data_IF_272029617866
#
_entry.id   IF_272029617866
#
_cell.length_a   1.000
_cell.length_b   1.000
_cell.length_c   1.000
_cell.angle_alpha   90.00
_cell.angle_beta   90.00
_cell.angle_gamma   90.00
#
_symmetry.space_group_name_H-M   'P 1'
#
loop_
_entity.id
_entity.type
_entity.pdbx_description
1 polymer ?
#
# COMPACT_ATOMS: atom_id res chain seq x y z
N UNK A 1 -0.77 27.39 -12.68
CA UNK A 1 -0.49 26.84 -11.33
C UNK A 1 -0.89 24.90 -11.74
N UNK A 2 0.84 24.61 -11.59
CA UNK A 2 0.81 23.18 -12.05
C UNK A 2 0.08 21.89 -10.58
N UNK A 3 -0.75 21.75 -10.35
CA UNK A 3 -1.46 20.80 -9.69
C UNK A 3 -0.72 19.67 -9.56
N UNK A 4 0.12 19.18 -8.33
CA UNK A 4 1.14 17.83 -8.24
C UNK A 4 -0.58 16.85 -8.17
N UNK A 5 -0.62 16.01 -8.89
CA UNK A 5 -1.57 15.75 -9.09
C UNK A 5 -1.22 14.13 -7.82
N UNK A 6 -2.15 14.09 -6.77
CA UNK A 6 -1.79 12.26 -5.89
C UNK A 6 -1.17 11.34 -7.13
N UNK A 7 -0.74 10.75 -7.05
CA UNK A 7 -0.22 9.68 -7.73
C UNK A 7 -0.51 8.40 -6.84
N UNK A 8 -1.41 8.05 -7.33
CA UNK A 8 -2.15 6.56 -6.46
C UNK A 8 -1.51 5.19 -7.46
N UNK A 9 -0.74 4.11 -6.84
CA UNK A 9 -0.18 3.06 -7.37
C UNK A 9 -0.39 1.91 -6.91
N UNK A 10 -1.53 0.86 -7.48
CA UNK A 10 -2.32 -0.30 -7.48
C UNK A 10 -1.40 -1.22 -6.45
N UNK A 11 -1.55 -1.68 -5.30
CA UNK A 11 -0.48 -2.83 -5.09
C UNK A 11 -1.56 -4.23 -4.78
N UNK A 12 -0.69 -5.54 -5.39
CA UNK A 12 -1.93 -6.13 -5.26
C UNK A 12 -1.65 -6.62 -3.40
N UNK A 13 -2.34 -7.03 -2.46
CA UNK A 13 -2.38 -7.61 -1.03
C UNK A 13 -2.54 -8.78 -0.76
N UNK A 14 -1.33 -10.01 0.00
CA UNK A 14 -1.53 -11.27 0.09
C UNK A 14 -3.07 -11.20 1.48
N UNK A 15 -3.00 -10.13 2.26
CA UNK A 15 -3.74 -10.58 3.06
C UNK A 15 -4.65 -9.69 3.42
N UNK A 16 -5.74 -10.46 3.18
CA UNK A 16 -7.09 -9.62 3.22
C UNK A 16 -7.52 -9.28 5.05
N UNK A 17 -7.03 -9.31 5.77
CA UNK A 17 -7.27 -8.96 7.33
C UNK A 17 -6.70 -7.45 7.24
N UNK A 18 -5.39 -7.24 6.44
CA UNK A 18 -4.66 -6.16 6.82
C UNK A 18 -5.82 -4.77 5.60
N UNK A 19 -6.49 -5.02 4.78
CA UNK A 19 -6.91 -3.96 4.25
C UNK A 19 -8.26 -3.64 4.68
N UNK A 20 -8.52 -4.51 6.00
CA UNK A 20 -10.37 -3.64 6.51
C UNK A 20 -9.62 -2.77 7.82
N UNK A 21 -8.18 -3.15 8.25
CA UNK A 21 -8.01 -2.17 9.21
C UNK A 21 -7.22 -0.95 8.72
N UNK A 22 -6.96 -0.42 7.95
CA UNK A 22 -6.37 0.21 7.11
C UNK A 22 -7.39 1.58 6.27
N UNK A 23 -7.78 2.72 6.80
CA UNK A 23 -8.77 3.57 6.30
C UNK A 23 -7.47 4.96 5.09
N UNK A 24 -8.35 5.27 4.24
CA UNK A 24 -8.14 6.08 3.40
C UNK A 24 -7.56 7.59 4.35
N UNK A 25 -6.23 8.28 4.28
CA UNK A 25 -6.00 8.86 5.40
C UNK A 25 -4.75 8.88 6.36
N UNK A 26 -4.75 6.76 6.43
CA UNK A 26 -3.83 6.56 7.13
C UNK A 26 -3.12 6.46 6.72
N UNK A 27 -1.54 7.04 7.69
CA UNK A 27 -0.04 6.43 7.56
C UNK A 27 0.29 5.53 7.92
N UNK A 28 0.71 4.37 7.17
CA UNK A 28 1.09 3.25 6.66
C UNK A 28 2.55 2.92 6.19
N UNK A 29 3.15 1.83 7.11
CA UNK A 29 4.55 1.95 6.98
C UNK A 29 4.24 0.44 6.17
N UNK A 30 4.34 -0.31 5.02
CA UNK A 30 4.75 -1.10 4.45
C UNK A 30 5.73 -1.96 3.61
N UNK A 31 5.71 -3.19 4.64
CA UNK A 31 6.55 -3.70 3.71
C UNK A 31 6.44 -4.53 2.00
N UNK A 32 7.27 -4.33 1.44
CA UNK A 32 6.92 -4.61 -0.25
C UNK A 32 7.87 -5.76 -0.77
N UNK A 33 7.62 -6.70 -1.13
CA UNK A 33 8.57 -7.94 -1.71
C UNK A 33 7.96 -8.15 -2.68
N UNK A 34 8.97 -8.22 -3.69
CA UNK A 34 9.13 -8.33 -5.20
C UNK A 34 9.37 -9.64 -5.09
N UNK A 35 8.05 -10.27 -5.86
CA UNK A 35 8.57 -11.96 -6.12
C UNK A 35 7.81 -12.08 -7.97
N UNK A 36 8.77 -12.02 -8.45
CA UNK A 36 8.70 -12.51 -9.88
C UNK A 36 8.26 -11.45 -10.63
N UNK A 37 8.87 -10.19 -10.17
CA UNK A 37 8.51 -8.82 -11.28
C UNK A 37 7.18 -8.46 -10.10
N UNK A 38 6.75 -9.30 -9.59
CA UNK A 38 5.30 -8.01 -9.06
C UNK A 38 5.45 -7.85 -7.69
N UNK A 39 4.92 -6.73 -7.17
CA UNK A 39 5.14 -5.59 -6.08
C UNK A 39 4.04 -6.71 -4.79
N UNK A 40 4.55 -7.03 -4.20
CA UNK A 40 3.54 -7.65 -3.28
C UNK A 40 3.35 -6.90 -2.25
N UNK A 41 1.98 -6.57 -1.52
CA UNK A 41 1.93 -6.12 -0.26
C UNK A 41 2.05 -7.17 0.90
N UNK A 42 3.00 -7.34 1.71
CA UNK A 42 3.31 -8.39 2.54
C UNK A 42 3.16 -8.45 3.90
N UNK A 43 3.66 -7.02 4.74
CA UNK A 43 3.03 -6.72 6.11
C UNK A 43 2.91 -4.83 5.77
N UNK A 44 1.58 -4.32 6.60
CA UNK A 44 1.60 -3.21 7.05
C UNK A 44 1.10 -2.84 8.24
N UNK A 45 1.77 -1.81 8.85
CA UNK A 45 1.72 -1.51 10.22
C UNK A 45 1.13 0.37 10.39
N UNK A 46 0.36 0.81 11.12
CA UNK A 46 -0.06 1.55 10.81
C UNK A 46 1.45 2.51 11.89
N UNK A 47 1.63 3.75 11.46
CA UNK A 47 2.71 4.75 11.88
C UNK A 47 2.16 4.79 13.16
#
# INVERSE_FOLDING_TARGET
MSACRPWRWPFKTKESVMVNSIKEGDNVKVRVENVDGTQILVKMAKQ
#
